data_IF_794246780264
#
_entry.id   IF_794246780264
#
_cell.length_a   1.000
_cell.length_b   1.000
_cell.length_c   1.000
_cell.angle_alpha   90.00
_cell.angle_beta   90.00
_cell.angle_gamma   90.00
#
_symmetry.space_group_name_H-M   'P 1'
#
loop_
_entity.id
_entity.type
_entity.pdbx_description
1 polymer ?
#
# COMPACT_ATOMS: atom_id res chain seq x y z
N UNK A 1 8.18 1.47 -11.77
CA UNK A 1 6.90 1.17 -11.96
C UNK A 1 5.97 1.09 -11.03
N UNK A 2 5.16 1.12 -11.14
CA UNK A 2 3.40 1.62 -9.76
C UNK A 2 2.28 1.02 -10.31
N UNK A 3 1.56 0.57 -9.20
CA UNK A 3 0.68 -0.48 -8.79
C UNK A 3 -0.41 -0.31 -7.88
N UNK A 4 -1.51 -0.60 -8.01
CA UNK A 4 -2.64 -0.32 -6.98
C UNK A 4 -2.92 -2.04 -6.67
N UNK A 5 -3.69 -1.65 -5.46
CA UNK A 5 -4.10 -3.12 -4.40
C UNK A 5 -5.47 -2.93 -4.04
N UNK A 6 -6.42 -2.99 -4.40
CA UNK A 6 -7.45 -2.51 -3.21
C UNK A 6 -8.08 -4.00 -2.25
N UNK A 7 -8.04 -3.37 -0.92
CA UNK A 7 -8.30 -4.32 0.08
C UNK A 7 -10.24 -4.15 0.07
N UNK A 8 -10.39 -5.32 0.96
CA UNK A 8 -11.84 -5.03 1.50
C UNK A 8 -12.44 -4.28 2.80
N UNK A 9 -11.31 -3.61 3.69
CA UNK A 9 -11.65 -3.09 4.75
C UNK A 9 -10.37 -1.86 4.74
N UNK A 10 -10.34 -0.72 5.15
CA UNK A 10 -9.55 0.35 5.62
C UNK A 10 -8.14 -0.64 6.33
N UNK A 11 -8.74 -1.01 7.62
CA UNK A 11 -8.00 -2.11 8.80
C UNK A 11 -6.85 -2.87 7.76
N UNK A 12 -7.62 -3.54 7.18
CA UNK A 12 -6.60 -4.29 6.39
C UNK A 12 -5.72 -3.61 5.39
N UNK A 13 -6.11 -2.51 4.82
CA UNK A 13 -5.01 -1.85 4.27
C UNK A 13 -3.82 -0.90 5.40
N UNK A 14 -4.39 -0.60 6.26
CA UNK A 14 -3.48 0.08 6.78
C UNK A 14 -2.10 -0.99 7.65
N UNK A 15 -2.92 -2.80 8.10
CA UNK A 15 -1.79 -3.09 8.51
C UNK A 15 -1.12 -3.65 7.05
N UNK A 16 -1.35 -4.02 6.13
CA UNK A 16 -0.91 -3.93 5.31
C UNK A 16 0.44 -3.38 5.04
N UNK A 17 0.14 -1.93 4.78
CA UNK A 17 0.79 -0.19 4.74
C UNK A 17 2.21 -0.52 5.71
N UNK A 18 1.56 -0.64 6.97
CA UNK A 18 2.59 -0.74 8.03
C UNK A 18 3.38 -1.56 8.01
N UNK A 19 3.28 -2.84 7.45
CA UNK A 19 4.37 -4.21 7.14
C UNK A 19 5.12 -3.84 5.87
N UNK A 20 4.52 -3.40 4.90
CA UNK A 20 5.37 -3.29 3.61
C UNK A 20 5.66 -2.10 3.30
N UNK A 21 5.58 -0.80 3.87
CA UNK A 21 6.03 -0.08 3.37
C UNK A 21 8.05 -0.46 3.91
N UNK A 22 8.59 0.65 3.32
CA UNK A 22 9.54 0.12 2.59
C UNK A 22 10.50 -1.02 3.37
N UNK A 23 9.63 -2.09 2.70
CA UNK A 23 10.17 -3.35 2.86
C UNK A 23 11.13 -3.62 1.62
N UNK A 24 12.05 -4.33 1.26
CA UNK A 24 12.90 -4.92 0.24
C UNK A 24 12.58 -5.37 -0.29
N UNK A 25 12.15 -5.80 -1.71
CA UNK A 25 11.44 -6.44 -2.90
C UNK A 25 12.32 -6.51 -4.00
N UNK A 26 13.43 -7.78 -4.43
CA UNK A 26 14.38 -7.71 -5.71
C UNK A 26 15.24 -6.74 -5.23
N UNK A 27 15.46 -6.96 -3.93
CA UNK A 27 16.73 -5.69 -3.42
C UNK A 27 16.31 -4.09 -3.84
N UNK A 28 15.19 -3.90 -4.05
CA UNK A 28 14.74 -2.26 -4.22
C UNK A 28 13.63 -2.16 -3.20
N UNK A 29 14.25 -1.10 -2.25
CA UNK A 29 12.94 -0.66 -1.33
C UNK A 29 12.06 0.17 -1.95
N UNK A 30 10.75 -0.71 -1.61
CA UNK A 30 9.32 0.06 -2.04
C UNK A 30 8.56 0.75 -1.08
N UNK A 31 7.60 2.22 -1.72
CA UNK A 31 6.62 2.80 -0.72
C UNK A 31 5.57 1.90 -0.96
N UNK A 32 4.55 2.59 0.29
CA UNK A 32 3.13 1.96 0.35
C UNK A 32 2.78 3.42 1.16
N UNK A 33 1.05 4.08 -0.13
CA UNK A 33 0.94 4.95 0.52
C UNK A 33 -0.80 4.25 0.50
N UNK A 34 -1.47 5.28 1.49
CA UNK A 34 -2.99 4.98 1.22
C UNK A 34 -3.93 5.86 0.64
N UNK A 35 -4.26 5.46 -0.59
CA UNK A 35 -5.15 6.38 -1.46
C UNK A 35 -6.84 6.20 -0.74
N UNK A 36 -7.29 7.26 -0.56
CA UNK A 36 -8.08 7.61 -0.09
C UNK A 36 -9.17 8.26 -1.58
N UNK A 37 -10.03 7.17 -2.60
CA UNK A 37 -11.06 7.78 -3.65
C UNK A 37 -11.82 8.96 -2.79
N UNK A 38 -11.74 9.80 -2.64
CA UNK A 38 -12.94 11.11 -2.69
C UNK A 38 -13.53 10.90 -4.15
N UNK A 39 -14.96 10.49 -4.35
CA UNK A 39 -15.86 10.20 -4.79
C UNK A 39 -15.94 11.87 -5.35
N UNK A 40 -15.25 11.84 -6.66
CA UNK A 40 -15.40 12.66 -8.16
C UNK A 40 -16.43 13.59 -7.96
#
# INVERSE_FOLDING_TARGET
GFGFVTFASSDDADVAREKLHGAVVEGRKIEVCTMSVVDL
#
